data_IF_000744685838
#
_entry.id   IF_000744685838
#
_cell.length_a   1.000
_cell.length_b   1.000
_cell.length_c   1.000
_cell.angle_alpha   90.00
_cell.angle_beta   90.00
_cell.angle_gamma   90.00
#
_symmetry.space_group_name_H-M   'P 1'
#
loop_
_entity.id
_entity.type
_entity.pdbx_description
1 polymer ?
#
# COMPACT_ATOMS: atom_id res chain seq x y z
N UNK A 1 5.59 23.88 21.65
CA UNK A 1 5.19 24.44 20.83
C UNK A 1 4.88 24.07 19.61
N UNK A 2 6.26 24.48 18.88
CA UNK A 2 7.16 23.88 17.67
C UNK A 2 6.36 22.95 16.76
N UNK A 3 6.33 21.90 17.61
CA UNK A 3 5.94 20.27 17.22
C UNK A 3 4.41 19.88 16.83
N UNK A 4 3.65 20.81 18.24
CA UNK A 4 2.62 20.69 17.54
C UNK A 4 1.71 21.42 16.55
N UNK A 5 2.35 22.65 16.17
CA UNK A 5 2.25 23.41 15.28
C UNK A 5 2.73 22.84 13.91
N UNK A 6 3.65 21.69 13.94
CA UNK A 6 4.19 20.99 12.71
C UNK A 6 3.70 20.11 12.27
N UNK A 7 3.25 18.95 13.19
CA UNK A 7 2.23 17.70 12.76
C UNK A 7 0.93 18.52 12.69
N UNK A 8 0.23 19.55 13.23
CA UNK A 8 -0.92 20.08 12.70
C UNK A 8 -0.62 20.51 11.12
N UNK A 9 0.14 21.41 10.71
CA UNK A 9 0.19 21.66 9.66
C UNK A 9 0.38 20.53 8.10
N UNK A 10 1.34 19.31 9.00
CA UNK A 10 1.88 18.32 8.08
C UNK A 10 0.06 17.41 7.80
N UNK A 11 -1.22 17.52 8.72
CA UNK A 11 -2.34 16.93 9.02
C UNK A 11 -2.82 17.55 8.43
N UNK A 12 -2.95 18.58 7.83
CA UNK A 12 -3.71 19.83 7.21
C UNK A 12 -3.32 19.81 5.78
N UNK A 13 -1.70 19.47 5.46
CA UNK A 13 -1.51 19.12 4.08
C UNK A 13 -2.39 17.88 3.77
N UNK A 14 -1.59 16.91 4.44
CA UNK A 14 -1.84 15.53 3.59
C UNK A 14 -3.44 15.17 3.95
N UNK A 15 -4.09 15.66 4.40
CA UNK A 15 -5.58 16.14 4.13
C UNK A 15 -6.06 17.07 3.04
N UNK A 16 -5.67 18.12 2.89
CA UNK A 16 -5.62 18.67 1.55
C UNK A 16 -5.66 17.89 0.15
N UNK A 17 -4.09 17.35 0.72
CA UNK A 17 -3.40 16.96 -0.49
C UNK A 17 -4.81 15.74 -1.14
N UNK A 18 -4.79 14.59 -0.10
CA UNK A 18 -5.80 13.91 -0.06
C UNK A 18 -7.13 13.87 -0.81
N UNK A 19 -8.27 14.65 -0.17
CA UNK A 19 -9.20 15.68 -0.75
C UNK A 19 -9.08 16.12 -2.34
N UNK A 20 -7.87 17.17 -2.32
CA UNK A 20 -7.52 17.61 -3.93
C UNK A 20 -7.45 16.06 -4.64
N UNK A 21 -6.98 15.36 -4.58
CA UNK A 21 -6.52 13.61 -5.03
C UNK A 21 -7.73 13.36 -5.33
N UNK A 22 -8.90 13.33 -4.62
CA UNK A 22 -9.95 12.34 -5.09
C UNK A 22 -11.39 13.50 -5.02
N UNK A 23 -10.94 14.38 -4.77
CA UNK A 23 -12.17 15.24 -5.51
C UNK A 23 -11.92 16.23 -6.15
N UNK A 24 -9.94 16.47 -6.90
CA UNK A 24 -9.94 16.73 -8.09
C UNK A 24 -10.38 17.11 -9.40
N UNK A 25 -11.06 15.76 -9.88
CA UNK A 25 -11.66 15.00 -10.85
C UNK A 25 -13.03 16.06 -10.83
N UNK A 26 -13.87 16.34 -9.63
CA UNK A 26 -14.75 16.99 -9.55
C UNK A 26 -14.62 18.60 -9.92
N UNK A 27 -13.81 19.02 -9.07
CA UNK A 27 -13.13 20.83 -8.76
C UNK A 27 -12.90 20.88 -10.66
N UNK A 28 -11.87 20.26 -11.18
CA UNK A 28 -11.60 19.97 -12.36
C UNK A 28 -12.99 20.23 -13.53
N UNK A 29 -13.87 19.59 -13.32
CA UNK A 29 -14.93 19.59 -14.33
C UNK A 29 -16.15 20.71 -13.79
N UNK A 30 -15.95 21.10 -12.32
CA UNK A 30 -16.99 22.69 -12.07
C UNK A 30 -16.00 23.70 -12.81
N UNK A 31 -14.85 23.75 -12.63
CA UNK A 31 -14.09 24.71 -13.08
C UNK A 31 -13.78 24.93 -14.87
N UNK A 32 -14.01 23.33 -15.40
CA UNK A 32 -13.45 23.57 -16.80
C UNK A 32 -14.26 24.22 -17.46
N UNK A 33 -16.10 25.03 -17.21
CA UNK A 33 -16.56 25.61 -17.98
C UNK A 33 -16.25 27.25 -18.38
N UNK A 34 -15.02 27.40 -16.96
CA UNK A 34 -14.86 28.64 -16.74
C UNK A 34 -13.75 29.31 -17.16
N UNK A 35 -12.62 27.74 -17.50
CA UNK A 35 -11.72 28.04 -17.99
C UNK A 35 -11.19 27.63 -18.96
N UNK A 36 -12.38 26.96 -19.96
CA UNK A 36 -12.46 26.42 -20.81
C UNK A 36 -11.40 25.28 -21.66
N UNK A 37 -11.43 24.17 -20.34
CA UNK A 37 -10.66 23.51 -20.58
C UNK A 37 -10.98 22.14 -21.46
N UNK A 38 -10.47 21.67 -22.22
CA UNK A 38 -11.32 20.35 -22.96
C UNK A 38 -11.06 19.48 -22.21
N UNK A 39 -12.86 18.81 -21.49
CA UNK A 39 -12.89 18.03 -20.66
C UNK A 39 -12.21 16.52 -21.06
N UNK A 40 -12.00 16.34 -22.43
CA UNK A 40 -11.41 14.78 -22.92
C UNK A 40 -10.34 14.80 -22.02
N UNK A 41 -9.13 15.74 -22.31
CA UNK A 41 -7.95 15.89 -21.80
C UNK A 41 -7.83 15.74 -20.14
N UNK A 42 -9.22 16.41 -19.52
CA UNK A 42 -9.12 15.80 -18.20
C UNK A 42 -9.45 14.40 -17.83
N UNK A 43 -10.32 13.89 -18.10
CA UNK A 43 -10.96 12.10 -18.37
C UNK A 43 -10.17 11.16 -18.74
N UNK A 44 -8.89 11.81 -19.88
CA UNK A 44 -7.92 11.22 -20.05
C UNK A 44 -6.67 10.76 -18.94
N UNK A 45 -6.71 12.16 -18.34
CA UNK A 45 -5.47 12.40 -17.67
C UNK A 45 -5.85 11.34 -16.02
N UNK A 46 -7.22 11.20 -15.79
CA UNK A 46 -7.68 10.88 -14.54
C UNK A 46 -7.97 9.04 -14.66
N UNK A 47 -8.03 8.88 -15.95
CA UNK A 47 -8.15 7.12 -16.48
C UNK A 47 -6.77 6.66 -15.74
N UNK A 48 -5.55 7.57 -16.37
CA UNK A 48 -4.35 6.90 -15.37
C UNK A 48 -4.04 6.85 -13.82
N UNK A 49 -5.09 7.56 -13.29
CA UNK A 49 -5.17 7.44 -11.99
C UNK A 49 -5.55 6.23 -11.21
N UNK A 50 -6.31 4.73 -11.68
CA UNK A 50 -6.59 3.61 -11.54
C UNK A 50 -4.73 2.87 -11.68
N UNK A 51 -4.42 2.95 -12.96
CA UNK A 51 -2.68 2.51 -12.91
C UNK A 51 -2.10 3.19 -12.07
N UNK A 52 -1.82 4.11 -11.81
CA UNK A 52 -0.85 5.22 -10.98
C UNK A 52 -1.36 4.63 -9.86
N UNK A 53 -2.29 4.33 -9.33
CA UNK A 53 -2.11 3.82 -7.71
C UNK A 53 -1.97 2.00 -7.85
N UNK A 54 -2.13 1.79 -9.00
CA UNK A 54 -1.59 -0.36 -8.94
C UNK A 54 -0.04 -0.10 -9.20
N UNK A 55 0.32 0.88 -9.78
CA UNK A 55 1.96 0.99 -10.09
C UNK A 55 2.41 1.50 -8.88
N UNK A 56 2.06 2.07 -8.05
CA UNK A 56 2.37 3.01 -6.97
C UNK A 56 2.29 1.57 -5.53
N UNK A 57 1.35 0.77 -5.73
CA UNK A 57 1.32 -0.35 -4.69
C UNK A 57 1.73 -1.81 -4.83
N UNK A 58 2.33 -1.68 -6.56
CA UNK A 58 3.40 -2.94 -6.53
C UNK A 58 4.72 -2.19 -6.10
N UNK A 59 5.27 -1.00 -6.25
CA UNK A 59 6.52 -0.45 -5.52
C UNK A 59 6.41 -0.19 -4.53
N UNK A 60 5.46 -0.27 -3.73
CA UNK A 60 5.46 -0.73 -2.47
C UNK A 60 5.62 -1.54 -1.78
N UNK A 61 4.72 -2.92 -2.20
CA UNK A 61 4.96 -4.20 -2.17
C UNK A 61 6.07 -4.43 -2.30
N UNK A 62 6.70 -3.85 -3.47
CA UNK A 62 8.12 -4.31 -3.56
C UNK A 62 9.18 -4.40 -2.72
N UNK A 63 9.22 -2.87 -1.72
CA UNK A 63 9.83 -2.41 -1.20
C UNK A 63 9.69 -2.81 0.38
N UNK A 64 8.54 -3.01 0.48
CA UNK A 64 8.26 -4.44 1.78
C UNK A 64 8.67 -5.09 1.63
N UNK A 65 8.88 -6.12 0.65
CA UNK A 65 9.26 -7.61 1.02
C UNK A 65 10.85 -7.44 0.48
N UNK A 66 11.63 -6.08 0.07
CA UNK A 66 13.05 -6.16 -0.33
C UNK A 66 13.64 -5.25 1.32
N UNK A 67 12.29 -4.83 2.19
CA UNK A 67 13.25 -4.34 3.67
C UNK A 67 13.17 -5.22 4.81
N UNK A 68 11.43 -5.78 4.81
CA UNK A 68 11.74 -6.58 5.56
C UNK A 68 12.09 -8.10 6.34
N UNK A 69 12.79 -8.28 5.00
CA UNK A 69 13.18 -9.59 5.21
C UNK A 69 14.73 -9.90 5.65
N UNK A 70 15.10 -10.16 6.59
CA UNK A 70 16.09 -10.28 7.48
C UNK A 70 16.69 -10.90 6.48
N UNK A 71 17.07 -11.20 5.14
CA UNK A 71 17.74 -11.80 4.49
C UNK A 71 18.35 -11.53 3.29
N UNK A 72 19.24 -12.37 2.75
CA UNK A 72 19.92 -11.12 1.58
C UNK A 72 19.37 -11.69 0.40
N UNK A 73 18.13 -11.70 -0.22
CA UNK A 73 17.46 -11.68 -1.19
C UNK A 73 17.57 -11.26 -2.57
N UNK A 74 17.99 -12.02 -3.39
CA UNK A 74 18.66 -11.15 -4.66
C UNK A 74 17.18 -10.95 -5.35
N UNK A 75 17.42 -9.12 -6.03
CA UNK A 75 16.17 -8.59 -6.49
C UNK A 75 15.18 -9.09 -7.68
N UNK A 76 15.95 -10.18 -8.04
CA UNK A 76 14.70 -10.65 -9.13
C UNK A 76 13.64 -11.76 -8.38
N UNK A 77 14.25 -12.60 -7.13
CA UNK A 77 13.28 -13.41 -6.66
C UNK A 77 11.92 -12.68 -5.91
N UNK A 78 11.98 -11.54 -5.60
CA UNK A 78 11.17 -10.43 -5.34
C UNK A 78 10.10 -10.32 -5.89
N UNK A 79 10.01 -10.70 -7.38
CA UNK A 79 8.77 -10.35 -8.05
C UNK A 79 7.28 -11.49 -8.11
N UNK A 80 7.79 -12.81 -7.57
CA UNK A 80 6.59 -13.78 -7.42
C UNK A 80 5.64 -13.77 -6.49
N UNK A 81 6.49 -13.11 -4.93
CA UNK A 81 5.58 -12.56 -4.00
C UNK A 81 4.90 -11.02 -3.97
N UNK A 82 5.52 -10.16 -4.45
CA UNK A 82 4.70 -9.03 -4.82
C UNK A 82 3.74 -9.59 -5.66
N UNK A 83 3.29 -9.99 -6.78
CA UNK A 83 2.63 -10.46 -7.44
C UNK A 83 1.54 -10.96 -6.62
N UNK A 84 1.64 -12.38 -6.04
CA UNK A 84 0.94 -12.90 -5.12
C UNK A 84 0.38 -12.21 -4.14
N UNK A 85 0.97 -11.02 -3.01
CA UNK A 85 -0.08 -9.88 -2.30
C UNK A 85 -0.65 -9.22 -3.56
N UNK A 86 -0.12 -8.32 -4.12
CA UNK A 86 -0.95 -7.72 -5.23
C UNK A 86 -2.63 -8.18 -5.43
N UNK A 87 -2.08 -10.18 -6.03
CA UNK A 87 -3.56 -10.12 -6.43
C UNK A 87 -4.30 -10.41 -5.07
N UNK A 88 -3.71 -10.99 -4.22
CA UNK A 88 -4.55 -11.08 -3.06
C UNK A 88 -5.12 -10.16 -2.83
N UNK A 89 -4.20 -8.78 -2.31
CA UNK A 89 -5.11 -7.80 -2.29
C UNK A 89 -6.21 -6.81 -3.16
N UNK A 90 -6.12 -7.03 -4.25
CA UNK A 90 -6.92 -7.05 -5.44
C UNK A 90 -8.66 -7.77 -4.87
N UNK A 91 -8.16 -9.17 -4.80
CA UNK A 91 -9.36 -9.91 -4.39
C UNK A 91 -9.93 -9.89 -2.68
N UNK A 92 -9.46 -9.23 -2.04
CA UNK A 92 -9.71 -8.99 -0.89
C UNK A 92 -10.46 -7.59 -0.58
N UNK A 93 -10.82 -6.72 -1.66
CA UNK A 93 -11.18 -5.56 -1.94
C UNK A 93 -12.47 -5.89 -2.23
N UNK A 94 -12.17 -6.63 -3.33
CA UNK A 94 -13.55 -7.00 -4.24
C UNK A 94 -14.67 -8.01 -3.24
N UNK A 95 -13.82 -8.59 -2.40
CA UNK A 95 -14.67 -9.40 -1.41
C UNK A 95 -15.15 -8.66 -0.56
N UNK A 96 -14.37 -7.90 0.29
CA UNK A 96 -14.72 -6.84 1.40
C UNK A 96 -16.31 -5.78 0.52
N UNK A 97 -16.08 -5.33 -0.54
CA UNK A 97 -16.89 -4.36 -1.56
C UNK A 97 -18.17 -5.28 -1.64
N UNK A 98 -18.13 -6.32 -2.04
CA UNK A 98 -19.19 -7.65 -2.09
C UNK A 98 -20.04 -7.77 -0.36
N UNK A 99 -19.45 -7.63 0.26
CA UNK A 99 -19.54 -8.37 1.83
C UNK A 99 -20.13 -6.60 2.11
N UNK A 100 -19.68 -5.61 2.12
CA UNK A 100 -20.58 -4.44 2.72
C UNK A 100 -21.64 -4.38 1.62
N UNK A 101 -21.75 -4.39 0.19
CA UNK A 101 -23.10 -4.42 -0.63
C UNK A 101 -23.93 -5.13 0.04
N UNK A 102 -24.09 -6.55 0.26
CA UNK A 102 -25.02 -7.49 0.70
C UNK A 102 -25.54 -7.21 2.62
N UNK A 103 -24.11 -6.61 3.56
CA UNK A 103 -24.69 -6.34 4.37
C UNK A 103 -23.94 -4.98 4.83
N UNK A 104 -24.80 -4.05 4.58
CA UNK A 104 -24.57 -3.11 5.27
C UNK A 104 -24.46 -2.47 6.51
N UNK A 105 -23.84 -2.20 7.20
CA UNK A 105 -23.12 -1.71 8.43
C UNK A 105 -24.47 -0.61 8.53
N UNK A 106 -25.50 -1.01 9.60
CA UNK A 106 -26.10 0.21 10.43
C UNK A 106 -26.04 0.62 11.23
N UNK A 107 -26.77 1.80 11.89
CA UNK A 107 -26.24 1.82 13.02
C UNK A 107 -27.65 1.40 14.03
N UNK A 108 -28.82 0.56 13.62
CA UNK A 108 -29.48 -0.19 14.20
C UNK A 108 -28.49 -1.72 14.74
N UNK A 109 -28.06 -2.32 13.70
CA UNK A 109 -27.75 -3.59 13.59
C UNK A 109 -26.38 -3.49 14.65
N UNK A 110 -25.23 -2.77 14.43
CA UNK A 110 -23.93 -3.08 14.83
C UNK A 110 -23.10 -1.58 15.00
N UNK A 111 -23.59 -0.90 14.25
CA UNK A 111 -23.50 0.87 14.64
C UNK A 111 -21.94 0.67 14.31
N UNK A 112 -20.72 1.47 15.13
CA UNK A 112 -19.25 1.72 14.72
C UNK A 112 -18.62 0.41 15.42
N UNK A 113 -19.13 -0.73 16.59
CA UNK A 113 -18.62 -1.77 16.63
C UNK A 113 -18.05 -2.46 15.47
N UNK A 114 -19.54 -2.54 14.72
CA UNK A 114 -19.71 -3.75 13.18
C UNK A 114 -18.51 -3.07 12.48
N UNK A 115 -18.31 -1.63 12.12
CA UNK A 115 -16.92 -1.01 11.76
C UNK A 115 -15.97 -1.57 12.22
N UNK A 116 -15.91 -1.34 13.38
CA UNK A 116 -14.41 -1.87 13.78
C UNK A 116 -14.19 -3.12 13.53
N UNK A 117 -15.27 -4.20 13.70
CA UNK A 117 -14.51 -5.60 13.39
C UNK A 117 -14.33 -5.87 12.24
N UNK A 118 -15.10 -5.50 11.13
CA UNK A 118 -14.67 -5.71 9.79
C UNK A 118 -13.41 -4.40 9.24
N UNK A 119 -13.21 -3.64 9.92
CA UNK A 119 -11.81 -2.74 9.49
C UNK A 119 -10.85 -3.77 9.86
N UNK A 120 -11.24 -4.57 11.14
CA UNK A 120 -9.97 -5.15 12.00
C UNK A 120 -10.16 -6.68 10.84
N UNK A 121 -10.91 -7.09 10.70
CA UNK A 121 -10.44 -8.26 9.98
C UNK A 121 -10.08 -8.08 8.51
N UNK A 122 -10.27 -6.93 7.50
CA UNK A 122 -9.93 -6.49 6.48
C UNK A 122 -8.41 -6.28 6.99
N UNK A 123 -7.84 -5.40 8.12
CA UNK A 123 -6.01 -5.46 8.67
C UNK A 123 -5.56 -6.60 8.52
N UNK A 124 -6.38 -7.75 9.04
CA UNK A 124 -6.03 -9.01 9.22
C UNK A 124 -5.20 -10.04 8.35
N UNK A 125 -6.43 -9.74 7.51
CA UNK A 125 -6.28 -10.69 6.11
C UNK A 125 -5.31 -9.71 5.37
N UNK A 126 -4.87 -8.62 5.11
CA UNK A 126 -4.24 -7.83 4.81
C UNK A 126 -2.63 -8.18 4.97
N UNK A 127 -2.43 -8.11 6.61
CA UNK A 127 -1.06 -9.02 6.96
C UNK A 127 -0.93 -9.78 6.61
N UNK A 128 -1.92 -10.61 6.69
CA UNK A 128 -1.38 -12.29 6.20
C UNK A 128 -1.22 -12.27 4.89
N UNK A 129 -1.69 -11.27 3.79
CA UNK A 129 -1.37 -11.38 2.55
C UNK A 129 -0.42 -10.92 2.03
N UNK A 130 0.30 -9.72 3.37
CA UNK A 130 1.74 -9.81 2.80
C UNK A 130 2.81 -10.30 3.73
N UNK A 131 2.23 -10.79 4.64
CA UNK A 131 2.93 -12.27 5.07
C UNK A 131 3.55 -13.38 4.40
N UNK A 132 2.13 -13.61 3.57
CA UNK A 132 2.18 -14.88 2.31
C UNK A 132 3.26 -14.30 1.08
N UNK A 133 3.52 -12.99 0.86
CA UNK A 133 4.07 -12.40 -0.44
C UNK A 133 5.72 -12.69 -0.11
N UNK A 134 6.21 -12.11 1.40
CA UNK A 134 7.45 -12.98 1.74
C UNK A 134 7.39 -14.00 2.07
N UNK A 135 6.57 -15.01 2.32
CA UNK A 135 7.13 -16.06 2.64
C UNK A 135 7.12 -17.19 1.57
N UNK A 136 6.31 -16.68 0.16
CA UNK A 136 6.05 -17.04 -1.28
C UNK A 136 7.96 -16.70 -1.71
N UNK A 137 8.46 -15.26 -1.20
CA UNK A 137 9.99 -15.03 -1.83
C UNK A 137 11.00 -15.92 -1.06
N UNK A 138 10.71 -15.79 0.24
CA UNK A 138 11.76 -17.04 0.75
C UNK A 138 11.85 -18.05 0.17
N UNK A 139 10.56 -18.70 0.52
CA UNK A 139 10.59 -20.12 -0.33
C UNK A 139 11.51 -20.86 -1.32
N UNK A 140 11.19 -19.61 -2.28
CA UNK A 140 11.87 -19.86 -3.28
C UNK A 140 13.21 -19.50 -3.66
N UNK A 141 14.11 -19.03 -2.88
CA UNK A 141 15.20 -18.67 -2.48
C UNK A 141 15.65 -20.07 -1.49
N UNK A 142 14.74 -20.65 -0.44
CA UNK A 142 15.46 -21.85 0.19
C UNK A 142 15.80 -22.97 -0.89
N UNK A 143 14.30 -22.96 -1.90
CA UNK A 143 14.48 -24.22 -2.65
C UNK A 143 16.08 -23.99 -3.97
N UNK A 144 15.95 -22.84 -3.96
CA UNK A 144 17.26 -22.51 -5.01
C UNK A 144 18.36 -22.49 -4.56
N UNK A 145 18.72 -21.86 -3.40
CA UNK A 145 20.07 -21.69 -3.22
C UNK A 145 20.58 -22.44 -1.49
N UNK A 146 19.15 -23.10 -1.18
CA UNK A 146 19.45 -24.11 0.14
C UNK A 146 19.21 -23.72 1.71
N UNK A 147 19.78 -23.46 2.73
CA UNK A 147 19.89 -22.98 3.34
C UNK A 147 19.89 -21.06 3.56
N UNK A 148 18.65 -20.63 4.36
CA UNK A 148 18.88 -19.28 4.59
C UNK A 148 19.90 -18.36 5.04
N UNK A 149 21.27 -18.36 4.95
CA UNK A 149 22.28 -17.23 5.59
C UNK A 149 20.98 -16.09 6.40
N UNK A 150 20.84 -16.47 7.66
CA UNK A 150 20.04 -15.33 8.63
C UNK A 150 21.59 -14.08 8.78
N UNK A 151 21.36 -13.18 7.71
CA UNK A 151 22.07 -12.01 8.15
C UNK A 151 21.29 -11.38 8.86
N UNK A 152 21.89 -10.56 10.24
CA UNK A 152 21.04 -9.83 10.90
C UNK A 152 20.64 -8.66 10.34
N UNK A 153 20.25 -8.33 9.16
CA UNK A 153 19.20 -6.57 8.41
C UNK A 153 21.03 -6.20 7.55
N UNK A 154 20.63 -6.23 6.20
CA UNK A 154 21.31 -5.26 5.57
C UNK A 154 21.41 -4.15 5.97
N UNK A 155 20.73 -3.76 6.79
CA UNK A 155 21.42 -1.92 7.82
C UNK A 155 22.22 -2.40 8.62
N UNK A 156 22.04 -3.61 9.35
CA UNK A 156 22.94 -3.56 10.44
C UNK A 156 24.18 -3.68 10.39
N UNK A 157 24.24 -5.48 8.81
CA UNK A 157 25.30 -5.40 8.26
C UNK A 157 25.77 -4.36 7.57
N UNK A 158 25.60 -3.14 6.76
CA UNK A 158 26.20 -1.93 6.18
C UNK A 158 26.74 -1.11 7.38
N UNK A 159 26.45 -1.24 8.81
CA UNK A 159 26.79 -0.20 9.63
C UNK A 159 27.91 -1.16 10.62
N UNK A 160 28.03 -2.38 10.36
CA UNK A 160 29.12 -3.44 10.75
C UNK A 160 30.47 -3.67 9.60
N UNK A 161 30.08 -3.16 8.09
CA UNK A 161 31.59 -2.87 7.64
C UNK A 161 32.05 -1.91 7.65
N UNK A 162 30.79 -0.77 7.53
CA UNK A 162 31.98 1.05 8.13
C UNK A 162 32.96 0.25 9.35
N UNK A 163 32.04 0.22 10.42
CA UNK A 163 32.70 -0.17 11.51
C UNK A 163 34.08 -1.37 11.20
N UNK A 164 33.99 -2.11 10.76
CA UNK A 164 35.48 -3.01 10.25
C UNK A 164 36.33 -2.13 9.59
N UNK A 165 35.87 -0.96 8.91
CA UNK A 165 36.95 -0.49 7.96
C UNK A 165 37.83 1.27 8.47
N UNK A 166 37.30 1.31 10.17
CA UNK A 166 37.83 2.33 11.41
C UNK A 166 38.67 1.10 11.82
#
# INVERSE_FOLDING_TARGET
MITIAFTTLMIILFTGATLALVFGQQLLHFLSPIFQLPVEEIDKIFSYRYPVVLLMMILAVYYLNYVLPNIKLKKRVIWPGVIVTVIGWLALSFLFSFYLHHFPITWENYGIIGTFIIFMLWLNIAAILFLLGVGVNATIVRNREGELEYSAGRVASYIQDRRKQK
#
